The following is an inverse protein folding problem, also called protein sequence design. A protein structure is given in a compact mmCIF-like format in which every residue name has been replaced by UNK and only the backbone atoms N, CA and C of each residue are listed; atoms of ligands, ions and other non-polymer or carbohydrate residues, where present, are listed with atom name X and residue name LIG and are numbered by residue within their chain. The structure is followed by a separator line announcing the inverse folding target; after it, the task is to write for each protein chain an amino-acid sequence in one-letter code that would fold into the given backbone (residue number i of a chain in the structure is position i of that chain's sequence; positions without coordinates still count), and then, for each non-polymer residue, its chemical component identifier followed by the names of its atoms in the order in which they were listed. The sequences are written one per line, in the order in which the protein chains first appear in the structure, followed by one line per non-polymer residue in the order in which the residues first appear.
data_IF_783234377707
#
_entry.id   IF_783234377707
#
_cell.length_a   1.000
_cell.length_b   1.000
_cell.length_c   1.000
_cell.angle_alpha   90.00
_cell.angle_beta   90.00
_cell.angle_gamma   90.00
#
_symmetry.space_group_name_H-M   'P 1'
#
loop_
_entity.id
_entity.type
_entity.pdbx_description
1 polymer ?
#
# COMPACT_ATOMS: atom_id res chain seq x y z
N UNK A 1 16.61 41.79 -38.20
CA UNK A 1 15.87 40.35 -37.89
C UNK A 1 15.82 40.14 -36.13
N UNK A 2 14.79 40.75 -35.26
CA UNK A 2 14.64 40.90 -34.08
C UNK A 2 14.65 39.39 -33.44
N UNK A 3 14.89 38.43 -32.73
CA UNK A 3 14.48 37.19 -32.23
C UNK A 3 13.89 37.97 -31.08
N UNK A 4 12.29 37.15 -30.78
CA UNK A 4 11.93 37.42 -29.73
C UNK A 4 11.80 35.55 -28.99
N UNK A 5 12.96 35.90 -27.75
CA UNK A 5 12.72 34.76 -26.91
C UNK A 5 11.27 34.62 -25.86
N UNK A 6 9.94 33.80 -26.13
CA UNK A 6 9.27 33.54 -25.35
C UNK A 6 9.55 33.16 -24.09
N UNK A 7 9.84 33.25 -22.69
CA UNK A 7 10.19 32.72 -21.50
C UNK A 7 8.38 32.45 -21.20
N UNK A 8 8.33 31.18 -20.95
CA UNK A 8 7.20 30.46 -20.46
C UNK A 8 7.62 30.24 -19.21
N UNK A 9 7.55 30.84 -18.41
CA UNK A 9 7.43 30.87 -16.74
C UNK A 9 5.97 30.05 -16.10
N UNK A 10 6.27 28.84 -16.32
CA UNK A 10 5.85 27.61 -15.88
C UNK A 10 5.32 28.12 -14.15
N UNK A 11 4.24 28.89 -13.92
CA UNK A 11 3.93 29.45 -12.37
C UNK A 11 3.72 27.92 -11.90
N UNK A 12 4.45 26.92 -11.23
CA UNK A 12 4.15 25.71 -10.48
C UNK A 12 3.24 25.93 -9.91
N UNK A 13 1.60 26.08 -9.75
CA UNK A 13 0.45 26.25 -8.05
C UNK A 13 1.19 25.38 -6.92
N UNK A 14 2.25 26.13 -6.43
CA UNK A 14 2.59 25.30 -4.48
C UNK A 14 0.68 25.16 -4.34
N UNK A 15 0.11 24.25 -4.37
CA UNK A 15 -0.81 23.72 -3.20
C UNK A 15 -0.30 24.29 -2.38
N UNK A 16 -0.90 25.00 -1.47
CA UNK A 16 -1.48 25.49 -0.67
C UNK A 16 -2.19 24.07 0.60
N UNK A 17 -1.83 23.57 1.01
CA UNK A 17 -2.04 22.48 2.16
C UNK A 17 -3.51 23.01 2.79
N UNK A 18 -4.94 22.86 1.84
CA UNK A 18 -6.14 23.03 1.78
C UNK A 18 -6.24 23.02 3.52
N UNK A 19 -7.11 23.82 4.08
CA UNK A 19 -8.17 23.68 5.51
C UNK A 19 -8.42 22.30 5.90
N UNK A 20 -9.25 21.49 4.37
CA UNK A 20 -9.46 20.54 4.94
C UNK A 20 -9.16 19.04 4.37
N UNK A 21 -9.74 17.86 4.11
CA UNK A 21 -8.90 16.96 3.53
C UNK A 21 -10.16 15.84 3.80
N UNK A 22 -10.46 15.14 2.54
CA UNK A 22 -11.50 14.11 2.52
C UNK A 22 -10.85 12.55 2.61
N UNK A 23 -11.11 12.22 3.71
CA UNK A 23 -11.17 10.59 4.23
C UNK A 23 -12.01 9.14 3.61
N UNK A 24 -11.65 8.50 3.54
CA UNK A 24 -12.51 7.15 3.12
C UNK A 24 -11.91 6.15 4.47
N UNK A 25 -13.31 5.37 4.51
CA UNK A 25 -12.50 3.86 5.25
C UNK A 25 -13.35 2.68 4.40
N UNK A 26 -12.92 1.77 4.27
CA UNK A 26 -13.17 0.82 3.47
C UNK A 26 -13.65 -0.73 4.74
N UNK A 27 -14.70 -1.01 4.82
CA UNK A 27 -15.04 -2.14 5.47
C UNK A 27 -14.71 -3.50 4.44
N UNK A 28 -13.53 -4.17 5.25
CA UNK A 28 -13.28 -5.47 4.04
C UNK A 28 -14.00 -6.80 4.52
N UNK A 29 -14.31 -7.40 3.56
CA UNK A 29 -14.67 -9.24 4.05
C UNK A 29 -13.80 -9.37 3.63
N UNK A 30 -13.14 -10.30 4.51
CA UNK A 30 -11.97 -10.88 4.42
C UNK A 30 -11.77 -11.99 3.82
N UNK A 31 -10.94 -12.42 3.22
CA UNK A 31 -10.49 -14.15 2.33
C UNK A 31 -10.15 -14.36 3.15
N UNK A 32 -10.71 -15.48 4.19
CA UNK A 32 -9.51 -15.58 5.24
C UNK A 32 -8.44 -17.00 4.51
N UNK A 33 -7.98 -17.25 5.36
CA UNK A 33 -7.01 -18.85 5.52
C UNK A 33 -8.12 -19.68 5.97
N UNK A 34 -8.45 -20.76 5.59
CA UNK A 34 -9.46 -21.88 6.03
C UNK A 34 -8.89 -22.53 7.16
N UNK A 35 -7.50 -22.11 7.57
CA UNK A 35 -6.60 -23.47 8.18
C UNK A 35 -5.44 -22.91 8.73
N UNK A 36 -5.50 -21.29 9.19
CA UNK A 36 -4.36 -20.43 10.05
C UNK A 36 -3.32 -21.07 10.66
N UNK A 37 -3.62 -22.13 11.59
CA UNK A 37 -3.01 -22.50 12.51
C UNK A 37 -2.02 -23.83 11.93
N UNK A 38 -2.42 -24.21 10.17
CA UNK A 38 -1.17 -24.78 9.61
C UNK A 38 -0.14 -23.67 9.18
N UNK A 39 1.06 -24.18 9.76
CA UNK A 39 2.23 -23.59 8.45
C UNK A 39 2.07 -23.63 6.87
N UNK A 40 2.53 -22.51 6.50
CA UNK A 40 2.19 -22.39 4.88
C UNK A 40 3.55 -21.93 4.04
N UNK A 41 4.24 -21.98 3.48
CA UNK A 41 5.03 -21.43 2.92
C UNK A 41 5.07 -20.17 1.96
N UNK A 42 6.05 -19.34 1.92
CA UNK A 42 6.19 -17.88 1.74
C UNK A 42 5.60 -17.37 0.54
N UNK A 43 5.67 -18.62 -0.50
CA UNK A 43 4.53 -18.61 -1.57
C UNK A 43 3.67 -18.41 -1.73
N UNK A 44 2.76 -19.74 -1.02
CA UNK A 44 1.14 -19.50 -0.33
C UNK A 44 0.60 -18.40 0.12
N UNK A 45 1.36 -17.77 1.06
CA UNK A 45 0.94 -16.95 2.41
C UNK A 45 0.81 -15.67 1.15
N UNK A 46 1.56 -15.38 -0.19
CA UNK A 46 1.76 -14.83 -0.83
C UNK A 46 0.49 -14.48 -1.54
N UNK A 47 0.38 -15.57 -2.04
CA UNK A 47 -1.32 -16.15 -2.71
C UNK A 47 -2.47 -15.66 -2.45
N UNK A 48 -1.89 -15.83 -0.99
CA UNK A 48 -3.69 -16.00 -0.27
C UNK A 48 -3.74 -14.60 0.10
N UNK A 49 -2.67 -13.61 0.34
CA UNK A 49 -2.10 -11.76 0.66
C UNK A 49 -2.39 -11.46 -0.19
N UNK A 50 -2.51 -12.10 -1.35
CA UNK A 50 -3.03 -11.10 -3.16
C UNK A 50 -4.31 -11.02 -3.25
N UNK A 51 -5.05 -12.07 -3.01
CA UNK A 51 -6.67 -12.26 -3.04
C UNK A 51 -7.26 -10.66 -2.38
N UNK A 52 -6.57 -10.64 -1.19
CA UNK A 52 -7.11 -9.35 -0.42
C UNK A 52 -6.42 -8.12 -0.91
N UNK A 53 -5.46 -7.96 -1.42
CA UNK A 53 -4.80 -6.54 -1.69
C UNK A 53 -5.32 -6.50 -3.24
N UNK A 54 -5.94 -7.30 -4.42
CA UNK A 54 -6.54 -7.28 -5.13
C UNK A 54 -8.02 -6.10 -5.24
N UNK A 55 -8.17 -6.77 -4.17
CA UNK A 55 -10.08 -6.27 -3.30
C UNK A 55 -9.94 -4.76 -2.99
N UNK A 56 -8.00 -3.81 -2.35
CA UNK A 56 -7.79 -3.22 -1.85
C UNK A 56 -7.41 -2.01 -2.82
N UNK A 57 -6.63 -2.64 -3.85
CA UNK A 57 -6.20 -2.35 -5.08
C UNK A 57 -7.87 -1.79 -5.80
N UNK A 58 -8.63 -2.17 -5.98
CA UNK A 58 -9.89 -1.84 -6.56
C UNK A 58 -10.49 -0.52 -5.94
N UNK A 59 -10.60 -0.69 -4.72
CA UNK A 59 -11.08 0.39 -3.11
C UNK A 59 -10.36 1.38 -3.08
N UNK A 60 -8.76 1.50 -3.06
CA UNK A 60 -8.17 2.58 -3.74
C UNK A 60 -8.34 3.38 -4.88
N UNK A 61 -8.37 2.37 -5.93
CA UNK A 61 -8.63 3.12 -7.05
C UNK A 61 -10.01 3.99 -7.35
N UNK A 62 -11.21 3.43 -6.72
CA UNK A 62 -12.34 4.29 -6.43
C UNK A 62 -12.36 5.34 -5.46
N UNK A 63 -11.77 5.34 -4.10
CA UNK A 63 -11.22 6.53 -3.51
C UNK A 63 -10.63 7.64 -4.17
N UNK A 64 -9.56 7.30 -4.61
CA UNK A 64 -9.03 8.29 -5.46
C UNK A 64 -9.67 8.67 -6.54
N UNK A 65 -10.62 7.74 -7.85
CA UNK A 65 -11.51 9.02 -8.37
C UNK A 65 -12.66 9.64 -7.49
N UNK A 66 -12.96 9.58 -6.60
CA UNK A 66 -13.38 10.92 -5.47
C UNK A 66 -13.01 11.72 -4.77
N UNK A 67 -11.54 11.64 -5.39
CA UNK A 67 -10.84 12.61 -5.03
C UNK A 67 -10.44 12.87 -3.59
N UNK A 68 -10.15 11.29 -3.15
CA UNK A 68 -10.23 10.90 -1.28
C UNK A 68 -8.79 10.77 -1.49
N UNK A 69 -7.79 11.71 -0.48
CA UNK A 69 -6.82 12.44 0.29
C UNK A 69 -5.97 10.86 0.93
N UNK A 70 -6.83 9.95 1.88
CA UNK A 70 -6.71 9.14 2.59
C UNK A 70 -7.94 8.34 2.65
N UNK A 71 -7.11 7.04 2.41
CA UNK A 71 -8.10 5.65 2.59
C UNK A 71 -7.92 4.75 3.91
N UNK A 72 -8.14 4.52 4.83
CA UNK A 72 -8.20 3.07 5.25
C UNK A 72 -8.81 2.33 5.44
N UNK A 73 -7.63 1.20 5.86
CA UNK A 73 -8.11 -0.52 5.77
C UNK A 73 -8.30 -1.05 7.43
N UNK A 74 -8.92 -2.15 7.51
CA UNK A 74 -9.07 -2.62 8.50
C UNK A 74 -7.66 -3.76 9.12
N UNK A 75 -7.52 -3.59 10.08
CA UNK A 75 -7.13 -4.51 10.82
C UNK A 75 -6.96 -6.21 10.21
N UNK A 76 -6.31 -6.71 10.29
CA UNK A 76 -5.88 -7.99 9.89
C UNK A 76 -6.38 -8.26 8.29
N UNK A 77 -7.08 -7.30 7.73
CA UNK A 77 -7.25 -7.33 6.47
C UNK A 77 -6.74 -7.81 5.07
N UNK A 78 -5.50 -8.02 5.40
CA UNK A 78 -4.55 -8.69 4.19
C UNK A 78 -4.33 -10.76 4.06
N UNK A 79 -4.14 -10.62 5.47
CA UNK A 79 -3.72 -12.03 6.16
C UNK A 79 -4.62 -12.64 6.67
N UNK A 80 -5.65 -11.84 7.13
CA UNK A 80 -6.92 -12.65 8.76
C UNK A 80 -6.55 -12.89 9.88
N UNK A 81 -6.73 -14.01 10.39
CA UNK A 81 -6.47 -13.74 12.39
C UNK A 81 -6.32 -15.16 12.31
N UNK A 82 -6.11 -15.33 13.76
CA UNK A 82 -5.93 -17.15 14.34
C UNK A 82 -4.72 -17.73 13.97
N UNK A 83 -3.68 -16.97 13.60
CA UNK A 83 -2.32 -17.43 13.76
C UNK A 83 -1.51 -18.03 15.22
N UNK A 84 -1.07 -19.37 14.95
CA UNK A 84 -0.02 -19.16 15.90
C UNK A 84 1.27 -18.18 15.63
N UNK A 85 2.30 -18.27 16.59
CA UNK A 85 3.78 -18.11 16.20
C UNK A 85 3.96 -18.70 14.95
N UNK A 86 4.34 -19.97 14.82
CA UNK A 86 4.55 -20.72 13.97
C UNK A 86 3.65 -20.55 12.73
N UNK A 87 2.97 -20.67 12.57
CA UNK A 87 1.73 -20.33 10.96
C UNK A 87 1.63 -18.93 11.00
N UNK A 88 1.54 -17.79 11.36
CA UNK A 88 1.91 -16.57 11.08
C UNK A 88 3.39 -16.34 10.08
N UNK A 89 4.40 -17.30 10.30
CA UNK A 89 5.66 -17.12 9.76
C UNK A 89 5.48 -16.43 8.29
N UNK A 90 4.86 -17.06 7.33
CA UNK A 90 4.77 -16.73 6.20
C UNK A 90 4.56 -16.00 5.66
N UNK A 91 3.07 -15.12 6.36
CA UNK A 91 3.16 -14.08 6.16
C UNK A 91 3.97 -12.66 6.32
N UNK A 92 4.64 -12.40 7.33
CA UNK A 92 5.65 -11.70 7.96
C UNK A 92 6.77 -11.40 6.71
N UNK A 93 6.84 -9.38 7.05
CA UNK A 93 8.17 -9.43 6.31
C UNK A 93 8.53 -8.31 7.38
N UNK A 94 10.09 -8.14 7.31
CA UNK A 94 10.50 -6.44 8.16
C UNK A 94 10.27 -5.51 7.60
N UNK A 95 9.63 -4.57 8.11
CA UNK A 95 9.26 -3.38 8.29
C UNK A 95 10.66 -2.19 8.74
N UNK A 96 10.84 -1.49 7.83
CA UNK A 96 12.36 -0.65 8.32
C UNK A 96 11.50 0.92 8.92
N UNK A 97 12.40 1.32 9.81
CA UNK A 97 12.00 2.54 10.32
C UNK A 97 11.85 3.39 9.79
N UNK A 98 10.94 4.44 9.01
CA UNK A 98 10.60 5.06 8.65
C UNK A 98 11.78 6.64 8.78
N UNK A 99 12.00 7.03 10.68
CA UNK A 99 12.94 7.55 10.26
C UNK A 99 14.89 7.64 10.57
N UNK A 100 15.04 6.14 10.15
CA UNK A 100 16.36 5.82 10.02
C UNK A 100 16.24 5.81 8.16
N UNK A 101 15.57 5.64 7.58
CA UNK A 101 16.12 5.72 6.00
C UNK A 101 14.64 6.58 5.52
N UNK A 102 14.83 6.92 3.80
CA UNK A 102 13.68 7.02 3.19
C UNK A 102 13.97 5.72 2.05
N UNK A 103 13.02 5.30 1.85
CA UNK A 103 12.74 4.28 1.30
C UNK A 103 11.16 4.05 0.17
N UNK A 104 11.10 4.05 -1.02
CA UNK A 104 10.17 3.70 -1.82
C UNK A 104 10.28 2.67 -2.48
N UNK A 105 9.32 1.51 -2.30
CA UNK A 105 9.35 0.25 -2.38
C UNK A 105 9.05 0.00 -4.08
N UNK A 106 8.25 0.56 -4.44
CA UNK A 106 7.75 0.58 -5.96
C UNK A 106 8.80 0.90 -6.97
N UNK A 107 9.91 2.29 -6.46
CA UNK A 107 11.47 2.53 -7.12
C UNK A 107 12.25 1.74 -7.22
N UNK A 108 12.28 1.47 -5.72
CA UNK A 108 13.47 0.56 -4.91
C UNK A 108 13.32 -0.49 -4.87
N UNK A 109 12.41 -1.61 -5.89
CA UNK A 109 11.93 -2.68 -5.23
C UNK A 109 13.16 -3.71 -4.48
N UNK A 110 14.18 -3.99 -5.31
CA UNK A 110 15.14 -4.31 -5.05
C UNK A 110 16.52 -4.64 -3.57
N UNK A 111 15.91 -3.49 -3.17
CA UNK A 111 16.81 -2.16 -1.75
C UNK A 111 16.58 -3.58 -0.49
N UNK A 112 15.46 -4.28 -0.17
CA UNK A 112 15.57 -5.10 0.69
C UNK A 112 14.65 -6.59 0.05
N UNK A 113 14.86 -7.97 0.17
CA UNK A 113 14.37 -8.95 -0.18
C UNK A 113 13.35 -9.21 1.18
N UNK A 114 11.99 -10.31 0.31
CA UNK A 114 11.04 -10.55 0.92
C UNK A 114 9.93 -9.56 1.44
N UNK A 115 9.95 -8.52 0.21
CA UNK A 115 9.22 -7.12 0.89
C UNK A 115 8.14 -7.00 -0.06
N UNK A 116 7.76 -8.41 -0.92
CA UNK A 116 6.42 -8.40 -2.42
C UNK A 116 5.25 -7.68 -1.59
N UNK A 117 5.01 -7.55 -0.57
CA UNK A 117 3.51 -7.01 -0.12
C UNK A 117 3.66 -5.55 -0.02
N UNK A 118 5.19 -5.01 -0.26
CA UNK A 118 5.23 -3.70 0.12
C UNK A 118 5.13 -2.84 -1.53
N UNK A 119 5.41 -3.79 -2.67
CA UNK A 119 6.00 -3.53 -3.72
C UNK A 119 4.72 -2.50 -4.73
#
# INVERSE_FOLDING_TARGET
MLVVVLLLFCLGETESAGDSYVAAVYEHRVILNPNPRVPVTRREALIHMQKNLDIYEEQAAKAAQQGVQILVFPEDGIHGFNFTRSSISGYLETIPDPQEESWNPCTEPDKYNNTEVKR
#
